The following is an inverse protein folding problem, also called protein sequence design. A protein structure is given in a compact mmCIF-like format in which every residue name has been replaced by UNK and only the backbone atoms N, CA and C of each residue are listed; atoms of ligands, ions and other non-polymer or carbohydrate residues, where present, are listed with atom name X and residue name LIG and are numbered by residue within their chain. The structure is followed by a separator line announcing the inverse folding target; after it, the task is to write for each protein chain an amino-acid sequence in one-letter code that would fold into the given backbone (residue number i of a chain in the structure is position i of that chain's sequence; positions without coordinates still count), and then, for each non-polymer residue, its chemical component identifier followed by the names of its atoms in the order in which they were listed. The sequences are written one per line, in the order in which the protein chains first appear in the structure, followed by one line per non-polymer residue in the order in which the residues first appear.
data_IF_337480858148
#
_entry.id   IF_337480858148
#
_cell.length_a   1.000
_cell.length_b   1.000
_cell.length_c   1.000
_cell.angle_alpha   90.00
_cell.angle_beta   90.00
_cell.angle_gamma   90.00
#
_symmetry.space_group_name_H-M   'P 1'
#
loop_
_entity.id
_entity.type
_entity.pdbx_description
1 polymer ?
#
# COMPACT_ATOMS: atom_id res chain seq x y z
N UNK A 1 -36.51 10.72 39.03
CA UNK A 1 -37.09 10.19 37.88
C UNK A 1 -37.86 10.03 36.91
N UNK A 2 -37.99 11.38 36.27
CA UNK A 2 -38.57 12.05 35.43
C UNK A 2 -37.78 12.91 34.44
N UNK A 3 -36.99 13.71 34.86
CA UNK A 3 -35.70 14.62 34.19
C UNK A 3 -34.93 13.67 33.00
N UNK A 4 -34.66 12.86 33.49
CA UNK A 4 -33.81 11.56 32.44
C UNK A 4 -34.26 11.47 31.08
N UNK A 5 -35.67 11.16 31.17
CA UNK A 5 -36.51 10.68 29.84
C UNK A 5 -36.26 12.37 29.19
N UNK A 6 -36.92 13.27 29.87
CA UNK A 6 -36.87 14.42 28.76
C UNK A 6 -35.69 14.66 28.19
N UNK A 7 -34.44 14.55 29.03
CA UNK A 7 -33.05 14.86 27.72
C UNK A 7 -32.73 13.80 26.86
N UNK A 8 -33.62 12.71 26.69
CA UNK A 8 -33.18 11.12 25.41
C UNK A 8 -34.19 11.83 24.49
N UNK A 9 -35.26 12.87 24.63
CA UNK A 9 -36.03 12.97 23.20
C UNK A 9 -35.43 14.14 22.30
N UNK A 10 -34.20 14.93 23.48
CA UNK A 10 -33.89 16.04 22.28
C UNK A 10 -32.58 15.42 21.58
N UNK A 11 -31.88 14.59 21.44
CA UNK A 11 -30.93 14.18 21.00
C UNK A 11 -30.84 13.08 19.93
N UNK A 12 -32.32 12.65 19.52
CA UNK A 12 -32.57 11.98 18.33
C UNK A 12 -32.96 13.06 16.88
N UNK A 13 -32.85 13.78 17.14
CA UNK A 13 -33.09 14.98 16.01
C UNK A 13 -32.13 15.30 15.20
N UNK A 14 -31.18 14.99 14.82
CA UNK A 14 -29.76 15.25 13.75
C UNK A 14 -29.31 14.30 12.85
N UNK A 15 -30.73 13.97 12.36
CA UNK A 15 -30.35 12.32 11.54
C UNK A 15 -31.16 13.31 9.65
N UNK A 16 -30.66 14.15 9.18
CA UNK A 16 -31.06 14.30 8.06
C UNK A 16 -29.96 14.22 6.93
N UNK A 17 -29.79 13.10 6.08
CA UNK A 17 -28.78 12.41 5.12
C UNK A 17 -29.31 13.83 3.77
N UNK A 18 -28.09 14.29 3.12
CA UNK A 18 -28.10 14.98 1.69
C UNK A 18 -27.55 13.84 0.72
N UNK A 19 -28.02 13.50 -0.02
CA UNK A 19 -27.90 12.21 -0.83
C UNK A 19 -27.00 13.24 -2.13
N UNK A 20 -26.11 12.34 -2.45
CA UNK A 20 -25.25 12.09 -4.12
C UNK A 20 -23.69 12.89 -3.62
N UNK A 21 -23.13 11.73 -3.34
CA UNK A 21 -21.97 12.03 -4.50
C UNK A 21 -20.95 10.86 -4.46
N UNK A 22 -20.82 10.03 -5.36
CA UNK A 22 -19.96 9.10 -5.98
C UNK A 22 -18.29 8.96 -5.56
N UNK A 23 -17.93 7.80 -4.58
CA UNK A 23 -16.63 7.84 -4.70
C UNK A 23 -16.20 6.91 -3.16
N UNK A 24 -16.35 5.63 -3.94
CA UNK A 24 -16.03 4.43 -3.07
C UNK A 24 -14.55 4.29 -3.08
N UNK A 25 -14.00 5.02 -1.62
CA UNK A 25 -12.82 4.82 -0.95
C UNK A 25 -12.70 4.43 0.50
N UNK A 26 -12.39 3.05 0.55
CA UNK A 26 -12.28 2.18 1.84
C UNK A 26 -13.26 2.51 2.90
N UNK A 27 -13.93 1.31 3.07
CA UNK A 27 -14.39 0.80 4.44
C UNK A 27 -13.36 0.38 5.01
N UNK A 28 -12.66 0.80 5.56
CA UNK A 28 -11.64 0.78 6.98
C UNK A 28 -12.60 1.43 8.07
N UNK A 29 -13.48 -0.47 8.20
CA UNK A 29 -14.40 -0.48 9.61
C UNK A 29 -13.65 0.36 10.47
N UNK A 30 -14.30 1.86 11.12
CA UNK A 30 -14.57 2.36 11.98
C UNK A 30 -15.38 1.76 13.26
N UNK A 31 -14.63 0.99 13.81
CA UNK A 31 -15.04 0.34 15.37
C UNK A 31 -14.70 1.07 15.91
N UNK A 32 -14.84 2.44 16.36
CA UNK A 32 -14.53 2.96 17.32
C UNK A 32 -15.87 2.53 18.60
N UNK A 33 -15.11 1.41 19.42
CA UNK A 33 -15.48 1.45 20.77
C UNK A 33 -15.36 2.80 21.48
N UNK A 34 -16.03 3.59 21.59
CA UNK A 34 -16.57 4.53 22.98
C UNK A 34 -16.92 3.49 24.17
N UNK A 35 -15.66 3.50 24.56
CA UNK A 35 -15.82 3.35 26.42
C UNK A 35 -16.12 4.39 26.85
N UNK A 36 -17.38 5.00 27.19
CA UNK A 36 -17.73 5.61 27.91
C UNK A 36 -17.63 5.40 29.57
N UNK A 37 -16.19 5.53 30.46
CA UNK A 37 -16.19 5.56 31.51
C UNK A 37 -16.42 6.70 32.62
N UNK A 38 -17.56 6.89 32.72
CA UNK A 38 -18.14 7.90 33.54
C UNK A 38 -17.68 7.89 35.06
N UNK A 39 -15.96 8.65 35.14
CA UNK A 39 -15.70 8.54 36.99
C UNK A 39 -16.59 10.04 37.15
N UNK A 40 -17.31 9.92 37.78
CA UNK A 40 -17.99 10.97 38.78
C UNK A 40 -16.81 11.90 39.75
N UNK A 41 -16.80 12.78 39.42
CA UNK A 41 -15.87 13.58 40.31
C UNK A 41 -16.38 13.69 41.78
N UNK A 42 -15.49 12.75 42.62
CA UNK A 42 -16.13 12.81 43.99
C UNK A 42 -14.99 13.51 44.67
N UNK A 43 -14.84 14.94 45.42
CA UNK A 43 -13.83 15.34 46.24
C UNK A 43 -13.25 14.65 47.18
N UNK A 44 -11.93 14.69 47.41
CA UNK A 44 -11.46 13.81 48.19
C UNK A 44 -11.96 14.52 49.59
N UNK A 45 -11.99 14.13 50.23
CA UNK A 45 -12.30 14.51 51.90
C UNK A 45 -10.83 13.50 52.41
N UNK A 46 -10.53 14.57 53.19
CA UNK A 46 -8.93 13.59 53.86
C UNK A 46 -10.23 13.23 55.05
N UNK A 47 -9.57 11.47 55.41
CA UNK A 47 -9.40 11.03 56.60
C UNK A 47 -8.01 10.69 56.59
N UNK A 48 -7.54 11.02 58.20
CA UNK A 48 -6.06 11.11 58.52
C UNK A 48 -6.42 9.87 59.74
N UNK A 49 -5.76 8.82 59.56
CA UNK A 49 -5.38 7.76 60.63
C UNK A 49 -4.13 7.47 60.42
N UNK A 50 -3.53 7.08 61.41
CA UNK A 50 -1.81 6.37 61.15
C UNK A 50 -1.49 5.25 61.00
N UNK A 51 -0.28 5.29 60.49
CA UNK A 51 0.92 4.23 59.86
C UNK A 51 0.15 3.24 59.45
N UNK A 52 -0.15 3.57 57.47
CA UNK A 52 0.50 2.74 56.61
C UNK A 52 1.33 3.52 55.62
N UNK A 53 2.83 2.61 55.10
CA UNK A 53 3.39 3.24 53.90
C UNK A 53 2.84 3.46 53.05
N UNK A 54 2.73 4.45 52.55
CA UNK A 54 2.42 4.70 51.30
C UNK A 54 2.72 3.72 49.80
N UNK A 55 2.44 2.92 48.98
CA UNK A 55 3.18 2.48 47.79
C UNK A 55 2.52 2.98 46.96
N UNK A 56 2.79 4.01 46.39
CA UNK A 56 2.79 4.73 45.30
C UNK A 56 2.63 4.09 43.87
N UNK A 57 1.86 3.11 43.59
CA UNK A 57 1.85 2.81 42.18
C UNK A 57 1.09 3.70 41.11
N UNK A 58 2.83 4.50 40.05
CA UNK A 58 2.38 4.97 39.54
C UNK A 58 1.44 4.41 38.39
N UNK A 59 0.52 4.67 38.35
CA UNK A 59 -0.12 4.41 37.00
C UNK A 59 0.42 4.67 35.81
N UNK A 60 1.41 4.01 35.13
CA UNK A 60 1.93 4.23 34.23
C UNK A 60 0.87 4.21 32.88
N UNK A 61 -0.07 4.53 33.09
CA UNK A 61 -1.38 4.48 31.35
C UNK A 61 -0.25 5.50 30.38
N UNK A 62 0.72 5.17 30.07
CA UNK A 62 1.24 5.29 28.79
C UNK A 62 0.56 4.65 27.54
N UNK A 63 -0.19 5.15 26.77
CA UNK A 63 -1.46 5.11 25.62
C UNK A 63 0.55 4.63 24.93
N UNK A 64 0.88 3.31 24.90
CA UNK A 64 1.71 2.71 24.01
C UNK A 64 0.95 2.47 23.10
N UNK A 65 0.88 3.24 22.03
CA UNK A 65 0.97 3.11 20.99
C UNK A 65 0.73 1.60 20.25
N UNK A 66 -0.21 1.11 20.25
CA UNK A 66 -0.34 0.48 19.65
C UNK A 66 -0.05 -0.25 18.70
N UNK A 67 0.28 0.36 17.85
CA UNK A 67 1.22 0.16 16.44
C UNK A 67 2.39 -0.42 16.82
N UNK A 68 3.00 -0.41 17.77
CA UNK A 68 4.61 -0.60 18.21
C UNK A 68 4.15 -2.52 18.83
N UNK A 69 3.32 -2.62 19.08
CA UNK A 69 2.52 -4.10 19.63
C UNK A 69 2.00 -4.85 18.49
N UNK A 70 1.79 -4.69 17.27
CA UNK A 70 1.95 -5.54 16.37
C UNK A 70 2.52 -5.52 14.75
N UNK A 71 3.30 -6.53 14.64
CA UNK A 71 4.41 -7.01 13.64
C UNK A 71 3.02 -6.66 12.13
N UNK A 72 3.89 -6.55 10.93
CA UNK A 72 3.31 -5.72 9.61
C UNK A 72 2.60 -6.93 8.99
N UNK A 73 2.62 -8.62 9.86
CA UNK A 73 1.85 -9.38 9.20
C UNK A 73 2.45 -10.48 8.24
N UNK A 74 2.18 -11.41 7.96
CA UNK A 74 2.49 -12.34 6.80
C UNK A 74 1.77 -12.80 5.86
N UNK A 75 2.04 -12.68 4.47
CA UNK A 75 1.23 -12.71 3.39
C UNK A 75 1.53 -13.81 2.69
N UNK A 76 0.50 -14.70 2.59
CA UNK A 76 0.37 -16.85 2.29
C UNK A 76 0.10 -16.84 0.90
N UNK A 77 0.75 -17.14 0.01
CA UNK A 77 -0.30 -17.01 -1.41
C UNK A 77 -0.38 -18.67 -1.64
N UNK A 78 -1.77 -19.25 -1.87
CA UNK A 78 -1.93 -20.68 -1.96
C UNK A 78 -2.87 -20.36 -3.23
N UNK A 79 -1.87 -21.28 -4.33
CA UNK A 79 -2.83 -21.25 -5.72
C UNK A 79 -0.90 -21.83 -6.46
N UNK A 80 -1.09 -22.24 -8.19
CA UNK A 80 -0.30 -22.81 -8.92
C UNK A 80 0.62 -21.61 -9.45
N UNK A 81 1.74 -21.97 -9.41
CA UNK A 81 3.34 -21.47 -9.86
C UNK A 81 2.44 -21.05 -11.75
N UNK A 82 2.78 -19.52 -11.63
CA UNK A 82 1.99 -18.88 -13.18
C UNK A 82 3.51 -18.19 -13.19
N UNK A 83 4.27 -17.83 -14.63
CA UNK A 83 5.04 -17.01 -14.42
C UNK A 83 4.26 -15.89 -15.55
N UNK A 84 4.56 -14.76 -15.20
CA UNK A 84 3.97 -13.68 -15.66
C UNK A 84 4.52 -13.31 -17.47
N UNK A 85 3.84 -13.04 -18.06
CA UNK A 85 3.74 -12.51 -19.49
C UNK A 85 4.12 -10.99 -19.64
N UNK A 86 5.20 -10.94 -20.32
CA UNK A 86 6.02 -9.48 -20.30
C UNK A 86 5.53 -8.78 -21.38
N UNK A 87 5.24 -7.87 -21.32
CA UNK A 87 5.12 -6.87 -22.48
C UNK A 87 5.67 -5.70 -22.50
N UNK A 88 6.74 -5.30 -23.09
CA UNK A 88 7.46 -3.70 -23.69
C UNK A 88 7.09 -2.71 -24.22
N UNK A 89 6.73 -1.87 -23.79
CA UNK A 89 6.28 -0.30 -24.26
C UNK A 89 7.64 0.39 -25.11
N UNK A 90 7.92 0.73 -26.05
CA UNK A 90 8.99 1.52 -26.71
C UNK A 90 8.70 2.84 -26.12
N UNK A 91 9.37 3.97 -25.91
CA UNK A 91 9.21 5.07 -25.34
C UNK A 91 8.38 6.43 -27.18
N UNK A 92 7.65 7.18 -26.95
CA UNK A 92 6.78 7.16 -27.78
C UNK A 92 7.98 8.33 -28.74
N UNK A 93 7.40 8.77 -29.68
CA UNK A 93 7.97 9.35 -30.72
C UNK A 93 7.91 10.85 -30.46
N UNK A 94 6.99 11.42 -29.73
CA UNK A 94 6.84 12.43 -29.58
C UNK A 94 7.10 12.59 -28.43
N UNK A 95 7.93 12.14 -27.53
CA UNK A 95 8.60 12.49 -26.12
C UNK A 95 10.20 12.43 -26.94
N UNK A 96 10.76 11.80 -27.16
CA UNK A 96 12.01 11.76 -28.34
C UNK A 96 12.12 13.08 -29.04
N UNK A 97 11.33 13.28 -29.57
CA UNK A 97 11.28 14.66 -30.39
C UNK A 97 11.69 15.52 -29.52
N UNK A 98 10.79 16.04 -28.09
CA UNK A 98 10.48 17.28 -27.07
C UNK A 98 11.22 17.31 -25.96
N UNK A 99 11.74 16.49 -25.37
CA UNK A 99 11.98 15.81 -24.21
C UNK A 99 13.56 15.63 -24.03
N UNK A 100 14.13 15.19 -25.30
CA UNK A 100 15.50 14.80 -24.67
C UNK A 100 15.51 13.33 -24.13
N UNK A 101 14.58 12.45 -23.69
CA UNK A 101 14.24 11.30 -22.96
C UNK A 101 13.57 10.54 -23.56
N UNK A 102 13.73 9.36 -22.97
CA UNK A 102 13.07 7.78 -23.28
C UNK A 102 12.83 7.29 -22.52
N UNK A 103 11.20 7.31 -21.98
CA UNK A 103 10.73 6.55 -21.31
C UNK A 103 10.39 5.20 -21.82
N UNK A 104 11.15 3.89 -21.59
CA UNK A 104 10.28 2.58 -21.41
C UNK A 104 9.67 1.85 -20.44
N UNK A 105 8.32 1.33 -20.93
CA UNK A 105 7.33 0.41 -19.29
C UNK A 105 7.37 -0.50 -20.31
N UNK A 106 7.52 -1.75 -18.85
CA UNK A 106 7.48 -3.08 -19.01
C UNK A 106 6.03 -3.37 -18.29
N UNK A 107 5.20 -4.35 -18.53
CA UNK A 107 3.85 -4.68 -18.03
C UNK A 107 4.63 -6.32 -18.23
N UNK A 108 4.11 -6.60 -16.44
CA UNK A 108 4.09 -8.23 -16.35
C UNK A 108 2.64 -8.42 -16.10
N UNK A 109 1.89 -9.04 -16.63
CA UNK A 109 0.23 -10.06 -16.18
C UNK A 109 0.82 -11.28 -16.25
N UNK A 110 -0.70 -11.46 -14.94
CA UNK A 110 -0.77 -12.71 -15.00
C UNK A 110 -0.48 -13.80 -14.14
N UNK A 111 0.87 -13.38 -13.70
CA UNK A 111 1.93 -13.86 -12.48
C UNK A 111 1.06 -14.41 -10.86
N UNK A 112 1.89 -15.60 -10.73
CA UNK A 112 1.25 -16.04 -9.31
C UNK A 112 2.69 -16.93 -9.06
N UNK A 113 2.97 -16.78 -7.59
CA UNK A 113 2.71 -15.95 -6.11
C UNK A 113 3.02 -14.27 -6.64
N UNK A 114 2.74 -13.67 -5.49
CA UNK A 114 2.87 -11.91 -5.45
C UNK A 114 4.48 -11.83 -5.12
N UNK A 115 5.63 -12.60 -5.06
CA UNK A 115 6.99 -12.29 -5.13
C UNK A 115 7.88 -12.19 -6.02
N UNK A 116 7.26 -11.87 -7.29
CA UNK A 116 8.03 -11.54 -8.62
C UNK A 116 8.14 -9.95 -8.35
N UNK A 117 9.92 -9.81 -8.93
CA UNK A 117 10.60 -8.69 -9.05
C UNK A 117 10.75 -8.49 -10.54
N UNK A 118 10.72 -7.49 -10.83
CA UNK A 118 11.32 -6.86 -12.26
C UNK A 118 12.34 -6.24 -12.22
N UNK A 119 13.14 -6.25 -13.35
CA UNK A 119 14.68 -5.70 -13.30
C UNK A 119 14.85 -5.45 -14.88
N UNK A 120 15.67 -4.38 -14.74
CA UNK A 120 15.88 -4.04 -16.33
C UNK A 120 17.65 -4.46 -16.75
N UNK A 121 17.56 -4.24 -17.83
CA UNK A 121 19.04 -4.48 -18.46
C UNK A 121 18.85 -3.65 -20.06
N UNK A 122 20.25 -2.80 -19.98
CA UNK A 122 20.32 -2.39 -20.84
C UNK A 122 21.82 -2.96 -21.84
N UNK A 123 21.49 -3.75 -22.80
CA UNK A 123 23.15 -3.84 -23.41
C UNK A 123 23.87 -4.93 -22.19
N UNK A 124 23.10 -5.42 -21.29
CA UNK A 124 23.48 -6.99 -20.46
C UNK A 124 23.73 -5.55 -19.20
N UNK A 125 23.69 -4.81 -18.80
CA UNK A 125 24.24 -4.16 -17.89
C UNK A 125 23.00 -3.80 -17.20
N UNK A 126 22.77 -4.10 -15.51
CA UNK A 126 21.73 -3.60 -15.18
C UNK A 126 21.55 -1.92 -14.65
N UNK A 127 19.80 -1.33 -14.93
CA UNK A 127 19.72 -0.24 -14.45
C UNK A 127 18.91 0.34 -13.89
N UNK A 128 18.88 1.14 -13.02
CA UNK A 128 17.77 1.82 -11.55
C UNK A 128 16.01 2.08 -12.78
N UNK A 129 15.42 1.72 -12.37
CA UNK A 129 14.10 1.31 -12.45
C UNK A 129 13.02 2.21 -11.50
N UNK A 130 11.81 2.44 -11.98
CA UNK A 130 10.84 2.67 -11.33
C UNK A 130 9.88 1.30 -11.13
N UNK A 131 9.11 0.43 -10.48
CA UNK A 131 8.79 -0.67 -10.06
C UNK A 131 7.04 -0.58 -9.46
N UNK A 132 5.96 -0.60 -10.05
CA UNK A 132 4.49 -0.70 -9.00
C UNK A 132 4.69 -1.93 -8.07
N UNK A 133 3.92 -1.71 -6.77
CA UNK A 133 4.06 -3.17 -6.36
C UNK A 133 2.84 -4.39 -6.99
N UNK A 134 3.01 -5.24 -6.59
CA UNK A 134 2.25 -6.42 -7.40
C UNK A 134 0.66 -6.24 -6.68
N UNK A 135 -0.18 -5.95 -7.93
CA UNK A 135 -2.15 -6.21 -7.76
C UNK A 135 -2.54 -6.76 -8.32
N UNK A 136 -2.88 -7.24 -7.16
CA UNK A 136 -3.75 -8.72 -7.24
C UNK A 136 -5.39 -8.15 -8.34
N UNK A 137 -5.47 -8.98 -9.38
CA UNK A 137 -6.54 -8.33 -10.79
C UNK A 137 -7.52 -9.53 -10.42
N UNK A 138 -8.38 -9.37 -10.94
CA UNK A 138 -10.14 -10.10 -10.31
C UNK A 138 -9.91 -11.32 -10.98
N UNK A 139 -8.77 -11.99 -11.75
CA UNK A 139 -8.52 -13.13 -12.18
C UNK A 139 -8.13 -14.24 -11.19
N UNK A 140 -7.85 -13.21 -9.94
CA UNK A 140 -6.29 -13.75 -9.35
C UNK A 140 -5.54 -14.16 -9.42
N UNK A 141 -4.60 -13.40 -10.59
CA UNK A 141 -3.47 -13.30 -10.92
C UNK A 141 -3.03 -12.15 -10.61
N UNK A 142 -0.90 -12.09 -10.49
CA UNK A 142 -0.82 -10.78 -10.28
C UNK A 142 -0.31 -9.91 -11.78
N UNK A 143 -0.18 -8.50 -11.52
CA UNK A 143 0.06 -8.18 -12.34
C UNK A 143 1.15 -6.61 -11.88
N UNK A 144 2.43 -6.27 -12.50
CA UNK A 144 3.10 -5.47 -12.48
C UNK A 144 3.63 -4.59 -13.44
N UNK A 145 3.95 -3.48 -13.15
CA UNK A 145 4.93 -2.64 -13.81
C UNK A 145 6.06 -2.32 -13.67
N UNK A 146 6.60 -1.63 -14.15
CA UNK A 146 8.57 -1.27 -14.47
C UNK A 146 8.64 -0.05 -15.52
N UNK A 147 9.32 1.30 -15.14
CA UNK A 147 9.61 2.04 -15.67
C UNK A 147 11.18 2.54 -15.68
N UNK A 148 11.42 2.19 -16.98
CA UNK A 148 12.89 2.44 -17.28
C UNK A 148 13.34 4.12 -18.15
N UNK A 149 13.64 5.18 -17.41
CA UNK A 149 13.72 6.30 -17.86
C UNK A 149 15.67 6.18 -18.37
N UNK A 150 15.84 6.59 -19.75
CA UNK A 150 16.80 7.03 -20.46
C UNK A 150 17.09 8.14 -20.66
N UNK A 151 18.39 8.46 -21.09
CA UNK A 151 18.27 9.80 -21.97
C UNK A 151 17.89 9.35 -23.75
N UNK A 152 17.53 10.60 -24.70
CA UNK A 152 17.45 10.01 -26.09
C UNK A 152 18.57 9.35 -26.24
N UNK A 153 20.12 9.47 -25.83
CA UNK A 153 21.37 9.33 -26.58
C UNK A 153 21.71 7.95 -25.86
N UNK A 154 21.56 7.23 -24.92
CA UNK A 154 21.34 6.34 -24.26
C UNK A 154 20.57 5.29 -25.36
N UNK A 155 19.09 5.83 -25.34
CA UNK A 155 18.19 4.96 -25.92
C UNK A 155 18.61 4.65 -27.58
N UNK A 156 19.00 5.95 -28.25
CA UNK A 156 20.08 5.38 -29.66
C UNK A 156 21.21 4.76 -29.44
N UNK A 157 21.86 4.85 -28.70
CA UNK A 157 23.47 3.71 -28.50
C UNK A 157 22.91 2.14 -28.13
N UNK A 158 21.58 2.17 -27.58
CA UNK A 158 21.35 1.05 -27.07
C UNK A 158 20.95 -0.23 -27.65
N UNK A 159 21.90 -1.26 -27.70
CA UNK A 159 21.79 -2.60 -28.83
C UNK A 159 20.14 -3.19 -28.47
N UNK A 160 20.47 -3.50 -27.41
CA UNK A 160 19.04 -4.09 -26.70
C UNK A 160 18.88 -4.02 -25.40
N UNK A 161 17.17 -3.56 -25.21
CA UNK A 161 16.83 -3.12 -23.91
C UNK A 161 15.97 -4.36 -23.33
N UNK A 162 16.47 -4.94 -22.49
CA UNK A 162 15.81 -6.42 -21.57
C UNK A 162 14.81 -5.65 -20.16
N UNK A 163 13.75 -5.96 -20.13
CA UNK A 163 13.10 -6.37 -19.37
C UNK A 163 13.01 -7.78 -18.95
N UNK A 164 13.09 -8.17 -17.72
CA UNK A 164 13.25 -8.73 -16.55
C UNK A 164 12.24 -9.21 -15.50
N UNK A 165 11.57 -10.47 -14.95
CA UNK A 165 10.71 -11.06 -14.00
C UNK A 165 11.47 -11.88 -13.49
N UNK A 166 11.92 -12.11 -12.25
CA UNK A 166 12.44 -13.17 -11.49
C UNK A 166 12.03 -13.39 -10.39
N UNK A 167 11.36 -14.68 -10.02
CA UNK A 167 11.22 -15.24 -8.50
C UNK A 167 11.88 -16.49 -8.10
N UNK A 168 11.96 -16.87 -6.75
CA UNK A 168 12.99 -17.48 -6.34
C UNK A 168 12.71 -19.15 -6.82
N UNK A 169 11.63 -19.40 -7.25
CA UNK A 169 11.57 -20.56 -7.19
C UNK A 169 10.52 -20.83 -8.56
N UNK A 170 11.02 -19.97 -9.38
CA UNK A 170 10.77 -19.80 -11.10
C UNK A 170 11.72 -19.69 -11.79
N UNK A 171 12.10 -20.25 -13.46
CA UNK A 171 12.33 -19.49 -14.21
C UNK A 171 12.20 -17.99 -14.36
N UNK A 172 13.25 -17.28 -14.79
CA UNK A 172 13.48 -15.68 -14.84
C UNK A 172 12.97 -15.77 -16.58
N UNK A 173 11.49 -14.63 -16.19
CA UNK A 173 11.14 -14.36 -17.75
C UNK A 173 11.39 -13.10 -18.18
N UNK A 174 12.10 -13.21 -19.29
CA UNK A 174 12.35 -12.12 -20.30
C UNK A 174 11.67 -11.59 -21.37
N UNK A 175 11.97 -10.20 -21.63
CA UNK A 175 11.66 -9.91 -22.80
C UNK A 175 12.35 -8.62 -23.09
N UNK A 176 13.21 -8.99 -24.57
CA UNK A 176 13.76 -7.78 -25.40
C UNK A 176 13.08 -7.10 -26.39
N UNK A 177 13.41 -5.62 -25.83
CA UNK A 177 13.22 -4.90 -27.27
C UNK A 177 13.88 -4.72 -27.65
N UNK A 178 14.59 -4.10 -28.90
CA UNK A 178 14.93 -3.61 -30.03
C UNK A 178 14.25 -2.38 -30.44
N UNK A 179 15.34 -1.18 -30.88
CA UNK A 179 14.71 -0.47 -32.08
C UNK A 179 14.49 -0.62 -33.07
N UNK A 180 14.97 -1.40 -33.50
CA UNK A 180 14.78 -1.92 -34.65
C UNK A 180 13.08 -2.42 -35.21
N UNK A 181 12.48 -3.05 -33.80
CA UNK A 181 11.49 -4.12 -33.10
C UNK A 181 10.25 -2.62 -33.61
N UNK A 182 10.14 -1.22 -33.71
CA UNK A 182 9.82 -0.35 -33.53
C UNK A 182 9.44 0.32 -34.52
N UNK A 183 9.95 0.13 -35.88
CA UNK A 183 9.88 1.60 -36.98
C UNK A 183 8.73 1.10 -37.59
#
# INVERSE_FOLDING_TARGET
MQGLLEAMKDELSFMELPEHLDGLVDLSVRYSYHSRVNYLNHSLKKFSLPHVQEVFVRAVIGIVSLWYTFGSGTRLDVGSNSAPTLTVLAPSSEELSSTTTATLTCLANKGFPSDWTMSWKVDGTSKKQEASPGVLEKDGLYSWSSTLTLTAQEWTKAGEVTCEAQQKSQTTVTKTLRRADCS
#
